data_IF_861990558196
#
_entry.id   IF_861990558196
#
_cell.length_a   1.000
_cell.length_b   1.000
_cell.length_c   1.000
_cell.angle_alpha   90.00
_cell.angle_beta   90.00
_cell.angle_gamma   90.00
#
_symmetry.space_group_name_H-M   'P 1'
#
loop_
_entity.id
_entity.type
_entity.pdbx_description
1 polymer ?
#
# COMPACT_ATOMS: atom_id res chain seq x y z
N UNK A 1 48.33 4.66 4.81
CA UNK A 1 49.65 3.81 5.10
C UNK A 1 50.79 4.35 4.23
N UNK A 2 52.01 4.96 5.00
CA UNK A 2 53.24 5.42 3.67
C UNK A 2 53.66 4.53 3.63
N UNK A 3 54.38 4.15 2.57
CA UNK A 3 54.74 3.09 1.92
C UNK A 3 56.18 3.60 1.55
N UNK A 4 57.35 3.14 1.74
CA UNK A 4 58.42 3.31 1.26
C UNK A 4 58.40 3.21 -0.20
N UNK A 5 58.87 3.89 -1.16
CA UNK A 5 58.49 4.90 -2.63
C UNK A 5 59.53 3.67 -3.22
N UNK A 6 59.60 2.37 -3.52
CA UNK A 6 60.32 1.55 -3.95
C UNK A 6 60.38 2.49 -5.63
N UNK A 7 61.71 2.36 -6.53
CA UNK A 7 62.42 3.18 -7.72
C UNK A 7 61.30 2.20 -8.75
N UNK A 8 61.03 0.97 -8.29
CA UNK A 8 60.42 0.25 -9.40
C UNK A 8 59.12 0.02 -9.61
N UNK A 9 57.98 0.27 -8.83
CA UNK A 9 56.84 0.48 -8.66
C UNK A 9 56.18 1.90 -9.85
N UNK A 10 55.15 1.25 -10.78
CA UNK A 10 54.79 2.43 -12.03
C UNK A 10 53.78 3.00 -10.59
N UNK A 11 53.53 3.99 -11.32
CA UNK A 11 52.64 5.21 -10.30
C UNK A 11 51.33 4.80 -11.51
N UNK A 12 50.19 4.77 -10.10
CA UNK A 12 49.07 4.31 -11.09
C UNK A 12 48.39 5.46 -11.71
N UNK A 13 47.92 4.94 -12.75
CA UNK A 13 47.16 6.27 -14.01
C UNK A 13 46.28 6.27 -13.18
N UNK A 14 45.64 5.68 -12.85
CA UNK A 14 43.78 5.51 -12.76
C UNK A 14 43.88 5.98 -10.71
N UNK A 15 42.69 6.11 -10.70
CA UNK A 15 41.94 6.51 -9.14
C UNK A 15 41.93 5.37 -8.81
N UNK A 16 42.03 5.10 -7.31
CA UNK A 16 41.66 3.51 -6.55
C UNK A 16 40.78 3.69 -5.87
N UNK A 17 39.43 3.24 -6.33
CA UNK A 17 38.35 2.92 -5.64
C UNK A 17 38.43 2.09 -3.95
N UNK A 18 37.24 2.77 -3.51
CA UNK A 18 37.12 2.66 -2.21
C UNK A 18 35.78 1.84 -1.82
N UNK A 19 36.12 0.60 -1.64
CA UNK A 19 34.98 -0.37 -1.81
C UNK A 19 34.14 -0.51 -0.54
N UNK A 20 32.85 -0.48 -0.26
CA UNK A 20 32.01 -0.77 1.00
C UNK A 20 32.99 -2.11 2.06
N UNK A 21 33.61 -2.17 3.07
CA UNK A 21 33.98 -3.45 3.89
C UNK A 21 33.16 -4.07 4.67
N UNK A 22 33.32 -5.43 5.16
CA UNK A 22 32.44 -6.07 6.44
C UNK A 22 34.10 -6.20 7.38
N UNK A 23 34.06 -6.46 8.67
CA UNK A 23 34.99 -6.73 9.53
C UNK A 23 35.39 -7.71 8.73
N UNK A 24 37.26 -8.12 8.78
CA UNK A 24 37.71 -9.14 8.14
C UNK A 24 38.14 -9.08 6.60
N UNK A 25 37.50 -8.39 6.06
CA UNK A 25 37.61 -8.00 4.70
C UNK A 25 38.62 -6.53 4.35
N UNK A 26 40.04 -7.12 3.58
CA UNK A 26 40.87 -5.49 3.41
C UNK A 26 40.55 -5.26 2.15
N UNK A 27 40.50 -3.91 1.88
CA UNK A 27 40.27 -2.93 0.76
C UNK A 27 41.04 -3.86 -0.28
N UNK A 28 42.45 -3.89 -0.01
CA UNK A 28 43.17 -5.05 -0.63
C UNK A 28 42.89 -6.24 -1.53
N UNK A 29 42.27 -6.91 -0.74
CA UNK A 29 41.84 -8.31 -0.97
C UNK A 29 40.68 -8.24 -2.10
N UNK A 30 39.27 -7.17 -1.76
CA UNK A 30 38.54 -6.67 -2.25
C UNK A 30 38.89 -5.96 -4.12
N UNK A 31 39.93 -5.48 -3.89
CA UNK A 31 40.65 -4.92 -4.92
C UNK A 31 40.95 -5.77 -5.79
N UNK A 32 42.03 -6.44 -5.66
CA UNK A 32 42.58 -7.97 -6.18
C UNK A 32 41.46 -8.44 -7.12
N UNK A 33 40.32 -8.75 -6.24
CA UNK A 33 39.33 -9.69 -6.29
C UNK A 33 38.20 -9.34 -7.87
N UNK A 34 38.04 -8.07 -7.44
CA UNK A 34 37.24 -7.13 -8.83
C UNK A 34 38.42 -7.00 -10.00
N UNK A 35 39.40 -6.57 -9.83
CA UNK A 35 40.43 -6.87 -10.82
C UNK A 35 40.56 -8.31 -11.69
N UNK A 36 40.22 -9.17 -10.71
CA UNK A 36 40.40 -10.45 -11.46
C UNK A 36 38.88 -10.92 -12.12
N UNK A 37 38.22 -10.57 -11.38
CA UNK A 37 36.20 -10.75 -11.80
C UNK A 37 36.25 -9.79 -12.97
N UNK A 38 36.91 -8.87 -13.21
CA UNK A 38 36.65 -7.55 -14.47
C UNK A 38 37.61 -8.11 -15.73
N UNK A 39 38.87 -9.20 -15.25
CA UNK A 39 39.26 -9.49 -16.64
C UNK A 39 39.05 -11.17 -17.16
N UNK A 40 37.46 -11.50 -16.23
CA UNK A 40 37.23 -12.84 -16.52
C UNK A 40 36.09 -13.01 -17.12
N UNK A 41 35.32 -11.31 -16.50
CA UNK A 41 33.92 -11.11 -17.33
C UNK A 41 34.19 -10.97 -18.28
N UNK A 42 32.41 -11.85 -19.03
CA UNK A 42 32.43 -11.24 -20.11
C UNK A 42 31.58 -10.13 -20.04
N UNK A 43 31.64 -9.06 -21.33
CA UNK A 43 31.66 -7.87 -20.72
C UNK A 43 30.84 -7.25 -22.41
N UNK A 44 30.63 -8.08 -22.80
CA UNK A 44 30.13 -8.15 -23.86
C UNK A 44 28.48 -7.41 -24.27
N UNK A 45 28.05 -6.82 -25.37
CA UNK A 45 26.46 -6.05 -25.14
C UNK A 45 25.64 -7.53 -25.15
N UNK A 46 24.51 -7.02 -24.51
CA UNK A 46 23.24 -8.06 -24.77
C UNK A 46 22.41 -7.81 -25.76
N UNK A 47 22.41 -6.63 -26.15
CA UNK A 47 21.64 -6.60 -27.41
C UNK A 47 22.11 -5.43 -28.69
N UNK A 48 21.97 -5.95 -29.91
CA UNK A 48 22.64 -5.23 -31.09
C UNK A 48 22.81 -3.26 -30.93
N UNK A 49 23.68 -2.91 -31.25
CA UNK A 49 23.73 -1.62 -30.56
C UNK A 49 22.58 -0.84 -31.43
N UNK A 50 22.10 -0.93 -32.32
CA UNK A 50 20.83 -0.01 -32.55
C UNK A 50 19.75 0.12 -31.04
N UNK A 51 19.73 -1.37 -30.45
CA UNK A 51 18.78 -1.23 -29.40
C UNK A 51 19.35 -0.18 -28.50
N UNK A 52 20.26 0.58 -28.36
CA UNK A 52 20.95 1.51 -27.61
C UNK A 52 20.66 2.97 -27.95
N UNK A 53 20.50 3.99 -26.92
CA UNK A 53 20.71 5.42 -27.46
C UNK A 53 21.83 5.61 -28.07
N UNK A 54 21.36 6.69 -29.37
CA UNK A 54 22.90 7.01 -29.73
C UNK A 54 23.78 7.96 -29.10
N UNK A 55 25.18 7.30 -29.39
CA UNK A 55 26.35 8.28 -27.99
C UNK A 55 26.17 7.33 -27.00
N UNK A 56 25.70 6.56 -26.85
CA UNK A 56 25.35 5.56 -25.48
C UNK A 56 27.20 4.96 -25.34
N UNK A 57 27.81 5.19 -24.10
CA UNK A 57 29.27 4.18 -23.70
C UNK A 57 28.94 3.23 -23.61
N UNK A 58 29.56 1.59 -24.03
CA UNK A 58 29.83 0.61 -23.84
C UNK A 58 29.38 0.09 -22.77
N UNK A 59 28.69 -1.11 -22.22
CA UNK A 59 28.74 -1.76 -21.08
C UNK A 59 30.35 -1.44 -20.51
N UNK A 60 30.75 -2.58 -21.69
CA UNK A 60 32.25 -2.73 -21.04
C UNK A 60 33.16 -1.44 -20.28
N UNK A 61 33.11 -0.20 -21.51
CA UNK A 61 33.67 0.61 -20.84
C UNK A 61 32.99 1.50 -19.31
N UNK A 62 31.96 1.59 -19.14
CA UNK A 62 31.52 2.22 -18.38
C UNK A 62 31.61 1.12 -17.23
N UNK A 63 31.53 0.18 -17.42
CA UNK A 63 31.86 -0.70 -15.90
C UNK A 63 33.39 -0.82 -15.91
N UNK A 64 34.48 -1.22 -16.71
CA UNK A 64 35.70 -0.72 -16.53
C UNK A 64 36.05 0.78 -15.81
N UNK A 65 34.91 1.99 -16.59
CA UNK A 65 35.79 3.01 -16.01
C UNK A 65 35.23 3.26 -14.43
N UNK A 66 34.35 3.19 -14.19
CA UNK A 66 33.91 2.97 -12.37
C UNK A 66 35.13 2.36 -12.08
N UNK A 67 35.01 1.37 -12.46
CA UNK A 67 36.35 0.27 -11.60
C UNK A 67 38.04 1.10 -11.07
N UNK A 68 38.28 1.89 -12.64
CA UNK A 68 39.28 1.74 -12.83
C UNK A 68 39.21 3.32 -13.50
N UNK A 69 39.03 4.91 -12.74
CA UNK A 69 38.43 6.14 -13.47
C UNK A 69 40.07 6.88 -13.51
N UNK A 70 40.01 7.54 -14.78
CA UNK A 70 41.37 7.99 -14.92
C UNK A 70 41.60 9.36 -14.45
N UNK A 71 42.74 9.34 -14.15
CA UNK A 71 43.19 10.85 -13.15
C UNK A 71 42.38 12.02 -13.78
N UNK A 72 41.95 12.02 -14.81
CA UNK A 72 41.71 13.13 -15.45
C UNK A 72 40.37 13.68 -15.77
N UNK A 73 39.22 12.28 -15.23
CA UNK A 73 37.91 12.46 -14.80
C UNK A 73 37.37 13.39 -13.64
N UNK A 74 36.23 14.03 -14.32
CA UNK A 74 35.25 14.78 -13.57
C UNK A 74 34.56 13.57 -11.96
N UNK A 75 35.24 14.30 -10.92
CA UNK A 75 34.82 13.47 -9.57
C UNK A 75 33.97 13.83 -9.42
N UNK A 76 33.17 14.84 -9.75
CA UNK A 76 31.73 15.90 -9.37
C UNK A 76 30.47 14.73 -9.94
N UNK A 77 30.97 14.41 -11.20
CA UNK A 77 30.20 13.62 -12.44
C UNK A 77 30.18 12.68 -11.74
N UNK A 78 31.35 11.85 -11.46
CA UNK A 78 31.41 10.84 -10.69
C UNK A 78 30.48 10.47 -9.41
N UNK A 79 30.36 11.23 -8.62
CA UNK A 79 29.98 11.48 -7.26
C UNK A 79 28.44 11.87 -7.20
N UNK A 80 28.36 12.55 -8.10
CA UNK A 80 26.46 12.99 -8.75
C UNK A 80 26.02 11.69 -9.67
N UNK A 81 26.73 10.79 -9.72
CA UNK A 81 26.29 9.31 -10.80
C UNK A 81 25.63 10.30 -12.31
N UNK A 82 26.19 10.96 -12.57
CA UNK A 82 25.49 11.75 -14.15
C UNK A 82 26.95 11.24 -14.77
N UNK A 83 27.77 10.71 -14.69
CA UNK A 83 28.64 10.56 -15.70
C UNK A 83 28.07 9.26 -16.62
N UNK A 84 28.21 9.59 -17.90
CA UNK A 84 27.81 8.58 -19.14
C UNK A 84 27.84 7.05 -18.44
N UNK A 85 29.44 6.57 -17.80
CA UNK A 85 29.22 5.06 -17.46
C UNK A 85 27.79 5.03 -16.40
N UNK A 86 27.57 5.75 -15.46
CA UNK A 86 26.37 5.60 -14.83
C UNK A 86 25.12 5.48 -15.35
N UNK A 87 25.12 6.44 -15.79
CA UNK A 87 23.69 6.44 -17.05
C UNK A 87 23.70 5.24 -17.61
N UNK A 88 24.73 4.67 -18.22
CA UNK A 88 24.48 3.52 -19.19
C UNK A 88 24.29 2.13 -17.91
N UNK A 89 24.80 2.28 -17.17
CA UNK A 89 24.64 1.13 -15.82
C UNK A 89 22.91 1.67 -15.64
N UNK A 90 22.66 2.92 -15.18
CA UNK A 90 21.33 2.71 -14.81
C UNK A 90 20.33 2.57 -16.05
N UNK A 91 20.58 2.45 -17.43
CA UNK A 91 20.09 2.33 -18.48
C UNK A 91 19.81 1.12 -18.51
N UNK A 92 20.76 0.31 -18.52
CA UNK A 92 20.31 -1.41 -18.16
C UNK A 92 20.14 -1.94 -17.04
N UNK A 93 19.69 -1.49 -16.22
CA UNK A 93 19.04 -1.90 -14.93
C UNK A 93 17.32 -1.46 -14.91
N UNK A 94 17.74 -0.70 -15.38
CA UNK A 94 15.84 0.03 -16.01
C UNK A 94 15.32 -0.99 -17.23
N UNK A 95 15.77 -1.06 -18.03
CA UNK A 95 15.74 -2.09 -19.26
C UNK A 95 15.39 -3.38 -18.96
N UNK A 96 16.45 -3.88 -18.43
CA UNK A 96 16.36 -5.42 -17.72
C UNK A 96 14.85 -5.46 -16.61
N UNK A 97 14.55 -4.51 -15.85
CA UNK A 97 13.35 -4.06 -15.12
C UNK A 97 11.95 -4.38 -16.06
N UNK A 98 12.15 -3.37 -16.81
CA UNK A 98 10.82 -3.28 -17.62
C UNK A 98 10.54 -4.49 -18.68
N UNK A 99 11.60 -5.03 -19.20
CA UNK A 99 11.60 -6.78 -19.92
C UNK A 99 11.13 -7.42 -18.98
N UNK A 100 11.41 -7.66 -17.67
CA UNK A 100 11.54 -8.49 -16.40
C UNK A 100 9.73 -8.13 -16.64
N UNK A 101 8.85 -7.34 -16.32
CA UNK A 101 7.45 -6.44 -16.54
C UNK A 101 6.90 -6.94 -17.44
N UNK A 102 7.48 -6.73 -18.11
CA UNK A 102 7.00 -6.82 -19.81
C UNK A 102 6.52 -8.71 -19.88
N UNK A 103 7.50 -9.34 -19.34
CA UNK A 103 7.58 -10.70 -19.27
C UNK A 103 6.44 -11.46 -18.79
N UNK A 104 6.24 -10.63 -17.78
CA UNK A 104 4.84 -11.02 -16.74
C UNK A 104 3.69 -10.75 -17.02
N UNK A 105 3.77 -9.41 -17.30
CA UNK A 105 2.63 -8.97 -18.38
C UNK A 105 1.90 -9.97 -19.06
N UNK A 106 3.40 -10.26 -20.92
CA UNK A 106 2.59 -11.49 -21.55
C UNK A 106 2.43 -12.65 -20.85
N UNK A 107 2.64 -13.05 -19.78
CA UNK A 107 2.52 -14.25 -19.21
C UNK A 107 1.07 -14.29 -18.73
N UNK A 108 0.94 -13.57 -18.05
CA UNK A 108 -0.56 -12.90 -17.31
C UNK A 108 -1.96 -12.97 -18.58
N UNK A 109 -1.36 -12.56 -19.82
CA UNK A 109 -2.36 -12.92 -21.13
C UNK A 109 -2.32 -14.07 -21.49
N UNK A 110 -1.51 -14.70 -21.50
CA UNK A 110 -1.90 -16.58 -21.45
C UNK A 110 -2.37 -17.35 -20.65
N UNK A 111 -2.52 -16.66 -19.00
CA UNK A 111 -3.63 -17.19 -18.37
C UNK A 111 -4.99 -17.48 -18.76
N UNK A 112 -5.92 -18.22 -18.13
CA UNK A 112 -7.30 -18.19 -18.90
C UNK A 112 -8.21 -17.19 -17.34
N UNK A 113 -9.02 -16.15 -17.54
CA UNK A 113 -9.84 -15.82 -16.55
C UNK A 113 -11.42 -15.69 -16.93
N UNK A 114 -13.04 -15.61 -15.96
CA UNK A 114 -13.97 -15.65 -16.60
C UNK A 114 -14.06 -14.28 -17.32
N UNK A 115 -14.89 -14.90 -18.21
CA UNK A 115 -15.76 -13.69 -18.80
C UNK A 115 -16.72 -13.04 -17.88
N UNK A 116 -16.55 -11.53 -17.37
CA UNK A 116 -17.46 -11.30 -16.60
C UNK A 116 -18.10 -10.35 -17.34
N UNK A 117 -19.32 -10.61 -18.03
CA UNK A 117 -20.00 -9.91 -18.83
C UNK A 117 -21.52 -9.52 -18.14
N UNK A 118 -21.89 -7.93 -17.62
CA UNK A 118 -23.14 -7.64 -17.28
C UNK A 118 -24.49 -6.99 -17.80
N UNK A 119 -25.42 -7.28 -17.83
CA UNK A 119 -26.40 -6.44 -18.52
C UNK A 119 -26.56 -5.12 -17.85
N UNK A 120 -25.54 -4.88 -17.00
CA UNK A 120 -26.04 -4.27 -16.12
C UNK A 120 -27.33 -3.32 -14.87
N UNK A 121 -28.28 -4.38 -15.29
CA UNK A 121 -29.71 -4.52 -14.21
C UNK A 121 -29.45 -4.59 -12.94
N UNK A 122 -28.61 -5.14 -12.30
CA UNK A 122 -27.88 -5.23 -11.03
C UNK A 122 -27.27 -3.90 -10.71
N UNK A 123 -26.43 -3.39 -11.23
CA UNK A 123 -25.35 -2.22 -11.12
C UNK A 123 -26.77 -1.13 -11.02
N UNK A 124 -27.05 -0.65 -12.08
CA UNK A 124 -28.28 0.21 -12.06
C UNK A 124 -28.79 0.22 -10.60
N UNK A 125 -29.45 -0.83 -10.26
CA UNK A 125 -30.77 -0.59 -8.92
C UNK A 125 -29.87 -0.55 -8.24
N UNK A 126 -28.31 -0.66 -7.93
CA UNK A 126 -27.21 -0.19 -6.64
C UNK A 126 -27.30 0.87 -6.89
N UNK A 127 -27.20 1.89 -7.91
CA UNK A 127 -27.02 3.47 -8.78
C UNK A 127 -28.00 3.98 -7.75
N UNK A 128 -28.66 3.70 -8.01
CA UNK A 128 -30.55 4.39 -7.96
C UNK A 128 -30.61 4.19 -6.49
N UNK A 129 -30.41 3.12 -5.72
CA UNK A 129 -30.52 2.98 -4.54
C UNK A 129 -29.26 3.42 -3.48
N UNK A 130 -28.60 4.71 -4.53
CA UNK A 130 -27.41 5.46 -3.12
C UNK A 130 -28.01 7.02 -3.19
N UNK A 131 -27.53 7.43 -1.97
CA UNK A 131 -27.97 8.76 -1.54
C UNK A 131 -27.04 9.77 -2.22
N UNK A 132 -25.74 9.72 -3.12
CA UNK A 132 -25.30 10.43 -3.95
C UNK A 132 -24.95 10.10 -5.42
N UNK A 133 -24.57 10.81 -6.37
CA UNK A 133 -24.18 10.90 -7.28
C UNK A 133 -22.65 10.46 -7.44
N UNK A 134 -22.06 9.20 -8.53
CA UNK A 134 -20.73 8.96 -8.61
C UNK A 134 -20.17 10.09 -9.45
N UNK A 135 -19.08 10.65 -9.11
CA UNK A 135 -18.47 11.78 -9.96
C UNK A 135 -17.75 11.27 -10.90
N UNK A 136 -17.46 12.00 -12.01
CA UNK A 136 -16.40 11.49 -13.06
C UNK A 136 -15.61 10.82 -13.07
N UNK A 137 -14.50 11.37 -11.67
CA UNK A 137 -13.72 10.28 -11.53
C UNK A 137 -13.68 8.48 -11.18
N UNK A 138 -14.79 9.06 -10.25
CA UNK A 138 -15.37 7.62 -10.33
C UNK A 138 -16.18 6.94 -11.66
N UNK A 139 -16.66 7.16 -12.43
CA UNK A 139 -17.31 6.67 -13.68
C UNK A 139 -16.58 6.29 -14.63
N UNK A 140 -15.07 7.16 -14.76
CA UNK A 140 -14.03 6.66 -15.26
C UNK A 140 -13.80 5.12 -14.64
N UNK A 141 -13.45 5.25 -13.87
CA UNK A 141 -12.30 4.21 -13.03
C UNK A 141 -13.18 2.85 -13.24
N UNK A 142 -14.40 3.06 -13.15
CA UNK A 142 -15.50 1.92 -13.30
C UNK A 142 -15.49 1.57 -14.67
N UNK A 143 -15.34 2.29 -15.72
CA UNK A 143 -15.46 1.64 -17.13
C UNK A 143 -13.97 1.04 -17.11
N UNK A 144 -13.19 1.44 -17.03
CA UNK A 144 -11.72 0.88 -16.75
C UNK A 144 -11.43 -0.77 -16.24
N UNK A 145 -12.37 -0.76 -14.94
CA UNK A 145 -12.49 -1.78 -14.29
C UNK A 145 -13.62 -2.71 -15.52
N UNK A 146 -14.46 -2.54 -15.56
CA UNK A 146 -15.78 -3.31 -16.34
C UNK A 146 -14.80 -3.75 -17.85
N UNK A 147 -13.93 -2.63 -18.28
CA UNK A 147 -13.65 -3.05 -19.69
C UNK A 147 -12.68 -4.31 -19.20
N UNK A 148 -11.78 -4.56 -17.79
CA UNK A 148 -11.00 -5.39 -18.13
C UNK A 148 -11.75 -7.11 -17.28
N UNK A 149 -12.83 -6.56 -16.65
CA UNK A 149 -13.53 -7.81 -16.43
C UNK A 149 -14.22 -8.56 -17.33
N UNK A 150 -14.18 -7.90 -18.64
CA UNK A 150 -14.68 -8.47 -19.74
C UNK A 150 -13.53 -8.85 -20.74
N UNK A 151 -12.69 -8.94 -20.34
CA UNK A 151 -11.47 -9.71 -20.83
C UNK A 151 -11.11 -11.37 -20.77
N UNK A 152 -10.95 -12.32 -21.44
CA UNK A 152 -10.33 -13.22 -21.02
C UNK A 152 -9.26 -13.93 -20.65
N UNK A 153 -8.27 -12.62 -19.95
CA UNK A 153 -7.63 -13.18 -19.08
C UNK A 153 -7.67 -11.97 -17.80
N UNK A 154 -6.72 -12.21 -16.73
CA UNK A 154 -6.61 -11.89 -15.66
C UNK A 154 -6.45 -10.44 -15.23
N UNK A 155 -7.67 -9.38 -14.83
CA UNK A 155 -7.81 -8.35 -14.28
C UNK A 155 -6.46 -8.13 -13.19
N UNK A 156 -5.30 -7.33 -13.17
CA UNK A 156 -4.52 -7.19 -12.05
C UNK A 156 -4.38 -6.06 -12.18
N UNK A 157 -5.66 -5.43 -11.26
CA UNK A 157 -5.61 -3.46 -11.40
C UNK A 157 -5.39 -2.60 -9.97
N UNK A 158 -4.42 -1.73 -10.06
CA UNK A 158 -4.50 -1.28 -8.67
C UNK A 158 -5.73 0.25 -8.98
N UNK A 159 -6.36 0.05 -8.02
CA UNK A 159 -7.72 1.99 -7.63
C UNK A 159 -6.92 2.23 -6.48
N UNK A 160 -6.22 3.01 -7.23
CA UNK A 160 -5.22 4.26 -6.36
C UNK A 160 -6.94 5.69 -5.82
N UNK A 161 -6.89 6.05 -4.83
CA UNK A 161 -7.63 7.23 -4.19
C UNK A 161 -7.48 7.83 -3.08
N UNK A 162 -7.70 9.24 -2.34
CA UNK A 162 -7.39 9.62 -1.47
C UNK A 162 -8.56 8.78 -0.46
N UNK A 163 -8.66 8.71 1.03
CA UNK A 163 -9.72 8.23 1.75
C UNK A 163 -10.62 9.37 1.82
N UNK A 164 -11.42 8.51 1.34
CA UNK A 164 -13.00 9.24 1.59
C UNK A 164 -13.27 9.51 -0.22
N UNK A 165 -12.53 9.15 -1.65
CA UNK A 165 -12.57 9.36 -2.34
C UNK A 165 -14.01 8.19 -3.54
N UNK A 166 -14.56 7.41 -2.36
CA UNK A 166 -15.19 6.28 -2.86
C UNK A 166 -14.64 5.10 -3.31
N UNK A 167 -13.75 4.61 -3.06
CA UNK A 167 -12.69 3.33 -3.64
C UNK A 167 -13.37 2.33 -3.08
N UNK A 168 -14.80 2.16 -1.84
CA UNK A 168 -15.65 0.78 -1.26
C UNK A 168 -16.58 0.96 -2.51
N UNK A 169 -17.72 2.35 -2.67
CA UNK A 169 -18.59 2.40 -3.81
C UNK A 169 -17.65 1.63 -4.99
N UNK A 170 -16.75 2.00 -5.80
CA UNK A 170 -16.07 1.45 -6.83
C UNK A 170 -15.74 -0.04 -6.85
N UNK A 171 -15.49 -0.68 -6.19
CA UNK A 171 -15.23 -1.61 -5.58
C UNK A 171 -16.34 -2.87 -5.77
N UNK A 172 -17.36 -1.73 -4.48
CA UNK A 172 -18.75 -2.92 -5.14
C UNK A 172 -19.65 -3.17 -6.34
N UNK A 173 -19.19 -1.65 -6.95
CA UNK A 173 -19.92 -2.02 -8.56
C UNK A 173 -19.18 -3.45 -9.15
N UNK A 174 -18.00 -3.34 -8.91
CA UNK A 174 -16.88 -4.02 -9.74
C UNK A 174 -17.51 -5.90 -8.89
N UNK A 175 -17.64 -6.07 -7.83
CA UNK A 175 -18.31 -7.15 -7.44
C UNK A 175 -19.62 -7.45 -7.43
N UNK A 176 -20.37 -5.94 -8.10
CA UNK A 176 -21.88 -6.47 -8.31
C UNK A 176 -22.02 -6.89 -10.04
N UNK A 177 -20.91 -6.36 -10.53
CA UNK A 177 -20.51 -6.91 -12.00
C UNK A 177 -20.36 -8.62 -12.29
N UNK A 178 -19.06 -8.85 -11.03
CA UNK A 178 -19.36 -10.14 -11.02
C UNK A 178 -20.51 -11.34 -10.97
N UNK A 179 -21.02 -10.95 -9.62
CA UNK A 179 -22.26 -11.13 -8.96
C UNK A 179 -22.90 -11.79 -10.11
N UNK A 180 -23.67 -10.67 -10.69
CA UNK A 180 -24.65 -10.95 -12.28
C UNK A 180 -24.14 -11.53 -12.95
N UNK A 181 -22.87 -11.99 -13.07
CA UNK A 181 -22.31 -12.80 -14.23
C UNK A 181 -22.43 -14.17 -13.17
N UNK A 182 -22.96 -14.53 -12.68
CA UNK A 182 -22.44 -15.66 -11.84
C UNK A 182 -21.37 -16.44 -11.09
N UNK A 183 -20.84 -15.34 -10.87
CA UNK A 183 -19.39 -15.30 -9.99
C UNK A 183 -19.47 -15.03 -8.25
N UNK A 184 -18.98 -15.86 -7.32
CA UNK A 184 -18.57 -15.12 -5.66
C UNK A 184 -17.63 -14.00 -6.17
N UNK A 185 -17.34 -13.36 -5.10
CA UNK A 185 -16.29 -12.41 -4.59
C UNK A 185 -16.00 -12.37 -3.28
N UNK A 186 -14.75 -12.02 -3.19
CA UNK A 186 -13.68 -12.31 -1.89
C UNK A 186 -13.31 -10.81 -2.09
N UNK A 187 -13.52 -10.05 -0.80
CA UNK A 187 -13.18 -8.47 -0.10
C UNK A 187 -12.14 -9.13 1.03
N UNK A 188 -10.64 -8.76 0.43
CA UNK A 188 -9.79 -8.50 2.06
C UNK A 188 -9.16 -7.51 2.57
N UNK A 189 -9.38 -7.54 3.66
CA UNK A 189 -9.10 -6.03 4.51
C UNK A 189 -8.60 -6.59 5.39
N UNK A 190 -6.98 -5.43 5.75
CA UNK A 190 -6.14 -5.97 6.63
C UNK A 190 -6.52 -5.96 7.80
N UNK A 191 -7.57 -5.79 8.61
CA UNK A 191 -7.65 -5.74 10.04
C UNK A 191 -9.29 -6.26 10.19
N UNK A 192 -9.28 -6.86 11.17
CA UNK A 192 -10.62 -7.10 11.36
C UNK A 192 -11.99 -5.95 11.62
N UNK A 193 -11.24 -4.86 11.96
CA UNK A 193 -11.96 -3.55 11.85
C UNK A 193 -12.65 -3.00 10.80
N UNK A 194 -11.62 -2.88 9.76
CA UNK A 194 -11.70 -2.44 8.89
C UNK A 194 -12.69 -3.61 7.48
N UNK A 195 -12.48 -4.69 7.61
CA UNK A 195 -13.72 -5.97 7.54
C UNK A 195 -14.67 -5.73 7.57
N UNK A 196 -15.15 -5.86 9.00
CA UNK A 196 -16.47 -5.03 9.74
C UNK A 196 -16.80 -4.12 9.17
N UNK A 197 -16.00 -2.47 9.20
CA UNK A 197 -16.57 -1.73 8.50
C UNK A 197 -16.82 -2.03 6.73
N UNK A 198 -16.38 -2.45 6.04
CA UNK A 198 -16.68 -2.98 4.81
C UNK A 198 -18.19 -4.24 4.64
N UNK A 199 -17.76 -4.42 5.32
CA UNK A 199 -18.96 -5.90 5.65
C UNK A 199 -20.37 -4.76 6.06
N UNK A 200 -20.07 -4.11 7.40
CA UNK A 200 -21.46 -3.39 7.96
C UNK A 200 -22.31 -2.55 6.62
N UNK A 201 -21.33 -1.88 5.81
CA UNK A 201 -21.70 -0.83 4.45
C UNK A 201 -21.95 -2.19 3.86
N UNK A 202 -21.54 -2.27 2.61
CA UNK A 202 -21.64 -3.37 1.61
C UNK A 202 -22.84 -4.29 1.75
N UNK A 203 -22.80 -5.06 3.27
CA UNK A 203 -24.38 -5.90 3.38
C UNK A 203 -25.87 -4.75 4.12
N UNK A 204 -25.15 -3.88 4.14
CA UNK A 204 -27.06 -2.51 4.24
C UNK A 204 -27.15 -2.76 2.33
N UNK A 205 -26.29 -2.59 1.59
CA UNK A 205 -26.31 -2.20 0.24
C UNK A 205 -26.75 -3.57 -0.53
N UNK A 206 -26.10 -4.66 -0.32
CA UNK A 206 -26.69 -6.13 -0.69
C UNK A 206 -28.16 -6.59 -0.32
N UNK A 207 -28.43 -6.38 1.07
CA UNK A 207 -29.69 -6.51 1.44
C UNK A 207 -31.24 -6.06 0.44
N UNK A 208 -30.76 -4.54 -0.11
CA UNK A 208 -31.61 -4.19 -0.45
C UNK A 208 -31.66 -4.48 -2.23
N UNK A 209 -30.81 -5.15 -2.49
CA UNK A 209 -30.93 -6.04 -3.54
C UNK A 209 -31.02 -7.35 -3.87
N UNK A 210 -31.62 -7.86 -2.35
CA UNK A 210 -31.64 -9.66 -2.64
C UNK A 210 -30.54 -10.35 -2.02
N UNK A 211 -29.15 -9.77 -2.29
CA UNK A 211 -28.27 -10.22 -2.49
C UNK A 211 -27.48 -11.14 -0.68
N UNK A 212 -26.46 -12.38 -0.36
CA UNK A 212 -25.87 -12.63 0.32
C UNK A 212 -24.37 -12.04 0.74
N UNK A 213 -24.37 -11.45 1.57
CA UNK A 213 -22.94 -11.25 2.33
C UNK A 213 -22.50 -12.11 3.43
N UNK A 214 -21.48 -12.59 3.68
CA UNK A 214 -20.35 -13.46 4.37
C UNK A 214 -19.57 -12.70 5.07
N UNK A 215 -19.37 -12.53 6.44
CA UNK A 215 -18.18 -12.00 7.41
C UNK A 215 -17.50 -13.16 8.05
N UNK A 216 -16.09 -13.43 7.60
CA UNK A 216 -15.31 -13.98 8.42
C UNK A 216 -13.82 -13.18 8.99
N UNK A 217 -14.44 -13.45 10.42
CA UNK A 217 -13.48 -13.11 11.66
C UNK A 217 -12.84 -14.41 12.16
N UNK A 218 -11.42 -13.84 12.67
CA UNK A 218 -11.18 -14.62 13.29
C UNK A 218 -11.32 -15.33 14.92
N UNK A 219 -12.43 -13.94 15.87
CA UNK A 219 -13.01 -13.78 16.79
C UNK A 219 -14.33 -14.44 16.74
N UNK A 220 -14.58 -15.08 15.60
CA UNK A 220 -15.51 -16.13 15.63
C UNK A 220 -15.67 -17.54 16.13
N UNK A 221 -16.75 -17.79 16.21
CA UNK A 221 -16.93 -19.34 16.95
C UNK A 221 -16.39 -20.51 15.87
N UNK A 222 -15.93 -21.73 16.37
CA UNK A 222 -15.88 -22.67 15.43
C UNK A 222 -17.43 -23.12 14.88
N UNK A 223 -18.37 -22.86 14.95
CA UNK A 223 -20.00 -23.38 14.63
C UNK A 223 -19.96 -22.34 13.63
N UNK A 224 -19.60 -21.15 14.23
CA UNK A 224 -19.86 -20.04 13.21
C UNK A 224 -19.30 -19.85 11.69
N UNK A 225 -18.12 -20.10 12.31
CA UNK A 225 -16.97 -20.32 10.93
C UNK A 225 -17.26 -21.50 9.98
N UNK A 226 -17.75 -22.24 11.17
CA UNK A 226 -18.41 -23.73 9.76
C UNK A 226 -19.17 -23.34 9.05
N UNK A 227 -20.60 -22.89 9.57
CA UNK A 227 -21.69 -22.09 8.78
C UNK A 227 -20.86 -21.56 7.49
N UNK A 228 -20.23 -20.47 7.48
CA UNK A 228 -20.26 -19.56 6.79
C UNK A 228 -19.36 -20.39 6.03
N UNK A 229 -18.47 -21.37 6.27
CA UNK A 229 -17.73 -22.38 4.53
C UNK A 229 -18.55 -22.66 3.99
N UNK A 230 -19.76 -23.35 4.54
CA UNK A 230 -20.65 -24.03 3.90
C UNK A 230 -21.39 -23.03 2.96
N UNK A 231 -21.98 -21.99 3.65
CA UNK A 231 -22.53 -20.85 2.79
C UNK A 231 -21.96 -20.45 1.69
N UNK A 232 -20.23 -20.52 1.63
CA UNK A 232 -19.33 -20.13 0.44
C UNK A 232 -19.28 -20.99 0.07
N UNK A 233 -19.18 -22.17 0.11
CA UNK A 233 -18.78 -23.27 -0.53
C UNK A 233 -19.66 -24.05 -1.55
N UNK A 234 -21.15 -23.74 -0.99
CA UNK A 234 -22.53 -23.90 -2.00
C UNK A 234 -22.36 -22.79 -2.67
N UNK A 235 -21.97 -21.55 -2.63
CA UNK A 235 -22.04 -21.04 -3.59
C UNK A 235 -23.51 -19.64 -3.28
N UNK A 236 -24.21 -19.75 -2.16
CA UNK A 236 -24.89 -18.98 -1.54
C UNK A 236 -24.49 -17.65 -0.91
N UNK A 237 -23.12 -17.26 -0.38
CA UNK A 237 -22.58 -16.54 -0.27
C UNK A 237 -22.60 -15.66 -1.81
N UNK A 238 -22.85 -14.56 -2.17
CA UNK A 238 -22.53 -13.71 -3.19
C UNK A 238 -20.67 -13.14 -2.87
N UNK A 239 -20.78 -12.15 -1.73
CA UNK A 239 -19.60 -11.64 -1.22
C UNK A 239 -18.94 -12.30 0.25
N UNK A 240 -17.67 -12.55 0.06
CA UNK A 240 -17.17 -12.93 1.17
C UNK A 240 -15.89 -12.27 1.62
N UNK A 241 -16.52 -11.37 3.31
CA UNK A 241 -15.14 -10.29 3.63
C UNK A 241 -14.55 -10.70 4.74
N UNK A 242 -13.40 -10.35 4.72
CA UNK A 242 -12.61 -10.93 5.93
C UNK A 242 -11.46 -10.23 6.06
N UNK A 243 -10.35 -10.88 6.79
CA UNK A 243 -8.85 -10.80 6.78
C UNK A 243 -8.29 -11.46 6.01
N UNK A 244 -6.60 -12.43 6.50
CA UNK A 244 -6.68 -13.48 6.29
C UNK A 244 -7.32 -15.33 6.70
N UNK A 245 -8.16 -14.80 7.27
CA UNK A 245 -9.44 -15.71 7.39
C UNK A 245 -9.25 -16.37 6.19
N UNK A 246 -9.85 -15.46 4.88
CA UNK A 246 -10.29 -15.89 3.49
C UNK A 246 -9.62 -16.94 3.09
N UNK A 247 -8.39 -16.41 3.25
CA UNK A 247 -7.00 -17.38 2.93
C UNK A 247 -6.91 -18.79 3.67
N UNK A 248 -7.05 -19.07 4.58
CA UNK A 248 -7.52 -20.63 5.52
C UNK A 248 -7.63 -21.60 4.69
N UNK A 249 -6.78 -22.81 4.40
CA UNK A 249 -7.38 -23.81 3.37
C UNK A 249 -8.89 -24.42 3.93
N UNK A 250 -9.53 -24.33 4.94
CA UNK A 250 -10.55 -24.53 5.23
C UNK A 250 -11.96 -23.72 4.64
N UNK A 251 -11.54 -22.67 3.77
CA UNK A 251 -12.46 -21.71 2.77
C UNK A 251 -12.10 -22.05 1.43
N UNK A 252 -13.31 -22.23 0.91
CA UNK A 252 -13.76 -22.59 -0.32
C UNK A 252 -14.60 -22.17 -1.16
N UNK A 253 -14.39 -22.02 -2.35
CA UNK A 253 -15.25 -20.92 -2.71
C UNK A 253 -15.91 -21.87 -4.52
N UNK A 254 -17.22 -22.11 -4.23
CA UNK A 254 -17.75 -22.80 -5.58
C UNK A 254 -17.60 -22.45 -6.81
N UNK A 255 -17.73 -20.56 -7.18
CA UNK A 255 -17.06 -20.08 -8.41
C UNK A 255 -16.25 -18.64 -8.31
N UNK A 256 -15.22 -18.74 -7.85
CA UNK A 256 -14.22 -17.36 -7.41
C UNK A 256 -14.66 -17.18 -8.75
N UNK A 257 -14.75 -15.49 -8.68
CA UNK A 257 -14.48 -14.93 -10.47
C UNK A 257 -14.02 -13.62 -9.96
N UNK A 258 -13.52 -12.88 -8.98
CA UNK A 258 -13.06 -11.54 -8.39
C UNK A 258 -12.65 -11.82 -7.00
N UNK A 259 -11.52 -11.20 -6.85
CA UNK A 259 -10.72 -11.07 -5.63
C UNK A 259 -10.31 -9.18 -5.37
N UNK A 260 -11.22 -8.97 -4.27
CA UNK A 260 -10.85 -6.95 -3.93
C UNK A 260 -10.07 -6.93 -2.58
N UNK A 261 -8.91 -6.41 -2.64
CA UNK A 261 -7.38 -6.45 -1.51
C UNK A 261 -7.64 -4.82 -1.11
N UNK A 262 -8.05 -4.68 -0.23
CA UNK A 262 -8.23 -3.08 0.48
C UNK A 262 -6.75 -3.10 1.42
N UNK A 263 -5.90 -1.83 0.95
CA UNK A 263 -4.45 -1.81 1.40
C UNK A 263 -3.77 -2.61 1.44
N UNK A 264 -3.60 -3.09 0.07
CA UNK A 264 -2.57 -3.77 -0.78
C UNK A 264 -1.16 -3.79 0.10
N UNK A 265 -0.33 -2.60 0.01
CA UNK A 265 0.74 -3.02 0.99
C UNK A 265 1.03 -3.28 2.36
N UNK A 266 -0.08 -3.38 3.09
CA UNK A 266 -0.39 -4.35 4.48
C UNK A 266 -0.06 -5.64 4.21
N UNK A 267 0.12 -6.40 3.27
CA UNK A 267 -0.29 -7.84 2.72
C UNK A 267 1.28 -8.37 2.03
N UNK A 268 1.72 -9.45 3.14
CA UNK A 268 3.25 -10.01 1.57
C UNK A 268 2.25 -10.97 0.13
N UNK A 269 3.37 -11.18 -0.43
CA UNK A 269 3.37 -11.86 -1.87
C UNK A 269 2.73 -12.54 -1.88
N UNK A 270 3.02 -13.55 -0.63
CA UNK A 270 2.40 -15.17 -0.57
C UNK A 270 0.83 -15.11 -0.12
N UNK A 271 0.28 -14.05 0.51
CA UNK A 271 -0.98 -14.00 1.03
C UNK A 271 -2.16 -13.58 -0.25
N UNK A 272 -1.44 -12.82 -1.03
CA UNK A 272 -1.93 -12.69 -2.16
C UNK A 272 -1.88 -13.63 -3.50
N UNK A 273 -1.09 -14.47 -3.48
CA UNK A 273 -0.78 -15.51 -4.44
C UNK A 273 -1.27 -16.68 -3.74
N UNK A 274 -1.72 -17.13 -2.55
CA UNK A 274 -2.59 -17.48 -1.96
C UNK A 274 -4.22 -17.70 -2.59
N UNK A 275 -4.52 -16.45 -2.68
CA UNK A 275 -6.03 -15.63 -2.59
C UNK A 275 -6.65 -16.24 -4.42
N UNK A 276 -5.42 -16.18 -5.26
CA UNK A 276 -5.44 -16.35 -6.78
C UNK A 276 -5.54 -18.10 -6.88
N UNK A 277 -5.29 -18.79 -5.85
CA UNK A 277 -5.31 -20.48 -6.23
C UNK A 277 -6.55 -20.86 -5.43
N UNK A 278 -7.33 -20.21 -4.47
CA UNK A 278 -9.03 -20.40 -3.84
C UNK A 278 -9.68 -20.37 -5.30
N UNK A 279 -9.57 -19.71 -6.26
CA UNK A 279 -10.43 -20.09 -7.52
C UNK A 279 -10.22 -22.04 -7.36
N UNK A 280 -11.31 -22.68 -7.05
CA UNK A 280 -11.17 -24.17 -7.32
C UNK A 280 -11.50 -24.66 -8.14
N UNK A 281 -10.59 -24.31 -9.51
CA UNK A 281 -10.89 -24.39 -10.51
C UNK A 281 -9.23 -24.52 -11.29
N UNK A 282 -9.05 -25.60 -12.24
CA UNK A 282 -7.46 -25.36 -12.75
C UNK A 282 -7.97 -24.35 -14.19
N UNK A 283 -9.39 -23.96 -14.69
CA UNK A 283 -9.28 -24.08 -15.80
C UNK A 283 -9.06 -22.22 -15.48
N UNK A 284 -9.64 -21.39 -14.79
CA UNK A 284 -9.58 -19.98 -14.66
C UNK A 284 -8.48 -19.15 -13.14
N UNK A 285 -8.02 -18.25 -13.57
CA UNK A 285 -7.52 -17.77 -12.21
C UNK A 285 -8.49 -16.18 -12.05
N UNK A 286 -8.87 -16.04 -11.14
CA UNK A 286 -9.97 -15.24 -10.69
C UNK A 286 -8.89 -13.64 -11.28
N UNK A 287 -10.08 -12.61 -11.22
CA UNK A 287 -9.72 -11.16 -11.14
C UNK A 287 -9.38 -10.71 -9.88
N UNK A 288 -8.26 -9.33 -10.51
CA UNK A 288 -7.73 -8.96 -8.95
C UNK A 288 -8.00 -7.40 -9.04
N UNK A 289 -8.34 -6.82 -7.88
CA UNK A 289 -8.50 -5.77 -7.78
C UNK A 289 -7.99 -5.20 -6.53
N UNK A 290 -6.88 -4.21 -6.52
CA UNK A 290 -6.57 -3.71 -4.79
C UNK A 290 -6.45 -2.10 -5.12
N UNK A 291 -6.38 -1.74 -3.66
CA UNK A 291 -7.17 -0.81 -3.37
C UNK A 291 -6.06 -0.14 -2.37
N UNK A 292 -5.63 1.15 -2.56
CA UNK A 292 -4.98 1.42 -1.79
C UNK A 292 -5.33 3.33 -1.67
N UNK A 293 -5.00 3.55 -0.42
CA UNK A 293 -5.13 5.12 0.36
C UNK A 293 -3.73 6.08 -0.05
N UNK A 294 -2.76 5.50 -0.07
CA UNK A 294 -1.41 6.25 -0.32
C UNK A 294 -1.61 6.49 -1.88
N UNK A 295 -0.83 7.86 -1.95
CA UNK A 295 -0.91 8.11 -3.25
C UNK A 295 0.71 7.22 -4.02
N UNK A 296 0.59 6.20 -4.46
CA UNK A 296 1.94 5.58 -5.23
C UNK A 296 2.34 6.72 -6.16
N UNK A 297 3.49 8.02 -6.76
CA UNK A 297 3.91 8.31 -7.81
C UNK A 297 3.82 7.00 -9.18
N UNK A 298 3.11 7.74 -10.58
CA UNK A 298 3.13 6.77 -11.22
C UNK A 298 4.37 6.43 -11.37
N UNK A 299 5.62 6.55 -11.88
CA UNK A 299 6.61 6.20 -12.19
C UNK A 299 7.26 5.50 -11.05
N UNK A 300 6.70 5.60 -10.07
CA UNK A 300 6.97 4.33 -8.69
C UNK A 300 6.40 3.30 -8.84
N UNK A 301 5.11 3.41 -9.24
CA UNK A 301 3.67 2.31 -9.42
C UNK A 301 4.13 1.05 -10.93
N UNK A 302 5.08 2.14 -11.84
CA UNK A 302 5.77 1.32 -13.21
C UNK A 302 7.01 0.89 -12.20
N UNK A 303 7.71 1.12 -11.51
CA UNK A 303 8.90 0.58 -11.16
C UNK A 303 8.30 -0.83 -10.17
N UNK A 304 7.75 -0.74 -9.39
CA UNK A 304 7.14 -1.75 -8.19
C UNK A 304 6.11 -2.32 -8.60
N UNK A 305 5.35 -2.20 -9.43
CA UNK A 305 3.80 -2.66 -9.98
C UNK A 305 3.34 -3.20 -11.21
N UNK A 306 4.39 -3.26 -11.96
CA UNK A 306 4.54 -3.26 -13.31
C UNK A 306 3.66 -4.33 -13.64
N UNK A 307 3.58 -5.23 -12.75
CA UNK A 307 1.91 -6.08 -13.48
C UNK A 307 1.12 -5.22 -12.93
N UNK A 308 0.76 -4.50 -12.96
CA UNK A 308 -0.51 -4.02 -11.89
C UNK A 308 -0.82 -2.60 -13.09
N UNK A 309 -1.94 -2.55 -13.79
CA UNK A 309 -2.89 -1.73 -14.35
C UNK A 309 -3.64 -0.68 -13.02
N UNK A 310 -3.07 0.90 -13.35
CA UNK A 310 -3.42 1.79 -12.08
C UNK A 310 -4.60 2.09 -12.87
N UNK A 311 -5.29 2.61 -11.84
CA UNK A 311 -6.74 3.47 -11.75
C UNK A 311 -6.84 4.63 -10.53
N UNK A 312 -6.86 5.90 -11.12
CA UNK A 312 -6.45 6.77 -10.07
C UNK A 312 -7.96 7.14 -10.35
N UNK A 313 -9.04 7.70 -8.82
CA UNK A 313 -10.02 8.54 -8.53
C UNK A 313 -9.27 9.87 -8.20
N UNK A 314 -9.72 11.08 -9.62
CA UNK A 314 -9.33 12.16 -9.60
C UNK A 314 -10.28 12.86 -8.77
N UNK A 315 -10.09 14.18 -7.89
CA UNK A 315 -11.06 14.59 -7.28
C UNK A 315 -11.32 14.47 -6.01
N UNK A 316 -12.16 15.21 -5.15
CA UNK A 316 -13.03 15.14 -3.69
C UNK A 316 -14.32 14.87 -3.77
N UNK A 317 -14.63 14.16 -3.51
CA UNK A 317 -16.67 14.13 -3.54
C UNK A 317 -16.86 15.42 -3.62
N UNK A 318 -18.01 15.39 -3.93
CA UNK A 318 -18.98 16.95 -3.71
C UNK A 318 -18.89 17.20 -2.04
N UNK A 319 -19.03 18.09 -1.59
CA UNK A 319 -18.79 18.44 -0.06
C UNK A 319 -18.20 18.32 0.88
N UNK A 320 -16.57 17.56 0.35
CA UNK A 320 -15.48 17.46 1.05
C UNK A 320 -14.64 18.91 0.97
N UNK A 321 -14.41 19.79 1.86
CA UNK A 321 -13.35 20.92 1.78
C UNK A 321 -11.92 19.89 2.18
N UNK A 322 -11.19 21.16 1.75
CA UNK A 322 -10.02 20.34 1.76
C UNK A 322 -8.93 20.41 2.96
N UNK A 323 -8.30 19.62 3.15
CA UNK A 323 -7.37 19.50 3.98
C UNK A 323 -6.46 20.24 4.41
N UNK A 324 -6.71 21.66 5.61
CA UNK A 324 -5.58 22.38 5.83
C UNK A 324 -4.42 21.72 6.81
N UNK A 325 -3.25 21.48 6.36
CA UNK A 325 -2.12 20.87 7.14
C UNK A 325 -1.31 22.19 7.50
N UNK A 326 -0.78 21.98 9.14
CA UNK A 326 -0.44 23.51 9.44
C UNK A 326 1.04 22.33 10.10
N UNK A 327 1.85 23.13 10.15
CA UNK A 327 3.55 22.48 10.91
C UNK A 327 3.30 23.80 12.08
N UNK A 328 3.73 23.35 13.11
CA UNK A 328 3.91 23.82 14.55
C UNK A 328 4.96 23.33 15.40
N UNK A 329 5.62 24.28 15.57
CA UNK A 329 7.18 23.98 16.76
C UNK A 329 6.36 23.72 17.99
N UNK A 330 7.10 22.30 18.51
CA UNK A 330 7.34 21.78 19.80
C UNK A 330 7.10 23.30 20.77
N UNK A 331 7.65 24.42 20.78
CA UNK A 331 7.77 25.62 21.51
C UNK A 331 6.19 26.02 21.67
N UNK A 332 5.36 25.97 21.05
CA UNK A 332 4.21 26.52 20.61
C UNK A 332 2.72 25.84 20.92
N UNK A 333 3.43 24.09 21.31
CA UNK A 333 2.11 23.08 21.82
C UNK A 333 1.04 23.46 22.70
N UNK A 334 1.04 25.01 23.58
CA UNK A 334 0.07 25.26 24.61
C UNK A 334 -0.61 25.68 23.57
N UNK A 335 -0.28 26.40 22.48
CA UNK A 335 -1.53 27.15 21.91
C UNK A 335 -2.45 26.43 21.10
N UNK A 336 -1.50 25.21 20.51
CA UNK A 336 -2.59 23.98 20.09
C UNK A 336 -3.53 23.38 20.66
N UNK A 337 -2.81 23.10 22.33
CA UNK A 337 -3.53 22.71 23.26
C UNK A 337 -5.05 23.26 23.26
N UNK A 338 -4.56 25.38 23.71
CA UNK A 338 -6.01 25.71 23.49
C UNK A 338 -6.89 25.74 22.22
N UNK A 339 -6.07 25.90 21.18
CA UNK A 339 -6.99 25.64 19.61
C UNK A 339 -8.34 24.60 20.39
N UNK A 340 -7.45 23.09 20.01
CA UNK A 340 -8.46 22.12 20.54
C UNK A 340 -9.29 21.65 21.43
N UNK A 341 -8.93 22.73 22.95
CA UNK A 341 -10.04 22.79 24.25
C UNK A 341 -11.40 23.68 23.64
N UNK A 342 -11.07 24.80 22.62
CA UNK A 342 -12.17 25.83 22.09
C UNK A 342 -12.79 24.71 21.16
N UNK A 343 -12.35 23.66 20.08
CA UNK A 343 -12.73 23.58 19.08
C UNK A 343 -14.18 22.03 19.57
N UNK A 344 -13.30 21.44 21.00
CA UNK A 344 -13.68 20.68 21.24
C UNK A 344 -15.04 21.21 22.41
N UNK A 345 -15.11 22.27 22.82
CA UNK A 345 -16.35 22.79 23.22
C UNK A 345 -17.29 23.29 22.24
N UNK A 346 -17.25 23.70 20.85
CA UNK A 346 -17.64 23.64 19.74
C UNK A 346 -18.21 22.88 19.40
N UNK A 347 -18.15 21.03 20.17
CA UNK A 347 -18.50 19.93 19.45
C UNK A 347 -17.73 19.53 18.87
N UNK A 348 -16.66 19.71 18.10
CA UNK A 348 -15.73 18.67 17.63
C UNK A 348 -15.04 17.92 18.16
N UNK A 349 -14.66 16.67 17.57
CA UNK A 349 -13.74 15.54 18.16
C UNK A 349 -12.47 15.78 17.61
N UNK A 350 -11.42 15.22 17.83
CA UNK A 350 -10.00 15.83 17.97
C UNK A 350 -9.54 14.16 18.14
N UNK A 351 -8.70 13.87 17.15
CA UNK A 351 -7.40 12.50 17.47
C UNK A 351 -6.18 13.14 17.21
N UNK A 352 -5.30 12.67 18.93
CA UNK A 352 -4.04 13.05 18.74
C UNK A 352 -3.36 12.05 18.85
N UNK A 353 -2.25 11.92 17.76
CA UNK A 353 -1.54 10.90 17.32
C UNK A 353 -0.24 10.47 17.75
N UNK A 354 0.73 9.61 18.86
CA UNK A 354 1.82 9.41 19.26
C UNK A 354 2.40 8.97 18.19
N UNK A 355 3.85 9.26 17.97
CA UNK A 355 4.34 8.61 16.92
C UNK A 355 4.92 6.65 17.47
N UNK A 356 5.44 5.91 16.47
CA UNK A 356 6.00 4.74 17.30
C UNK A 356 7.54 5.22 17.14
N UNK A 357 7.88 5.18 19.05
CA UNK A 357 9.67 4.85 18.85
C UNK A 357 10.21 3.72 18.21
N UNK A 358 10.75 3.74 17.54
CA UNK A 358 11.56 2.42 17.04
C UNK A 358 12.06 1.14 17.97
N UNK A 359 12.23 1.81 19.37
CA UNK A 359 13.26 1.02 19.52
C UNK A 359 12.62 -0.47 21.02
N UNK A 360 11.24 -0.36 21.64
CA UNK A 360 10.48 -1.21 21.86
C UNK A 360 9.37 -0.58 21.97
N UNK A 361 8.11 -1.48 21.80
CA UNK A 361 6.62 -1.29 22.11
C UNK A 361 5.88 -1.11 23.36
N UNK A 362 7.15 -1.12 25.00
CA UNK A 362 7.25 -0.46 25.82
C UNK A 362 7.28 0.35 26.22
N UNK A 363 8.01 1.23 25.35
CA UNK A 363 8.61 2.28 25.29
C UNK A 363 6.97 3.43 24.67
N UNK A 364 6.75 3.18 23.38
CA UNK A 364 5.77 3.24 22.82
C UNK A 364 4.04 3.39 23.75
N UNK A 365 4.11 2.57 24.51
CA UNK A 365 3.19 2.46 25.76
C UNK A 365 3.53 3.71 26.65
N UNK A 366 4.83 3.58 26.86
CA UNK A 366 4.82 4.69 28.21
C UNK A 366 4.64 6.41 27.68
N UNK A 367 4.91 6.55 26.16
CA UNK A 367 4.73 7.58 25.72
C UNK A 367 3.51 8.20 25.35
N UNK A 368 2.78 7.16 24.57
CA UNK A 368 1.17 7.40 24.89
C UNK A 368 0.31 7.78 26.12
N UNK A 369 0.91 7.38 27.38
CA UNK A 369 0.13 6.83 28.41
C UNK A 369 0.64 8.35 29.10
N UNK A 370 1.77 8.39 29.02
CA UNK A 370 2.10 9.83 29.48
C UNK A 370 1.66 11.51 28.85
N UNK A 371 1.69 11.21 27.26
CA UNK A 371 0.23 11.89 26.91
C UNK A 371 -0.47 11.98 27.09
N UNK A 372 -1.56 10.57 27.33
CA UNK A 372 -2.71 10.67 27.59
C UNK A 372 -3.10 11.77 29.05
N UNK A 373 -2.05 10.89 29.96
CA UNK A 373 -2.32 11.64 32.00
C UNK A 373 -2.18 13.29 31.25
N UNK A 374 -1.15 13.35 30.33
CA UNK A 374 -1.23 15.37 30.60
C UNK A 374 -2.08 15.73 29.68
N UNK A 375 -2.45 15.29 28.91
CA UNK A 375 -3.96 15.89 28.05
C UNK A 375 -5.41 16.08 28.89
N UNK A 376 -5.67 14.86 29.83
CA UNK A 376 -6.26 14.58 30.98
C UNK A 376 -5.90 15.74 31.87
N UNK A 377 -5.05 15.97 31.87
CA UNK A 377 -4.88 17.27 33.19
C UNK A 377 -4.91 18.50 32.37
N UNK A 378 -4.65 18.35 31.08
CA UNK A 378 -4.82 19.85 30.15
C UNK A 378 -6.06 20.45 30.14
N UNK A 379 -7.23 18.71 29.88
CA UNK A 379 -8.52 19.17 29.33
C UNK A 379 -9.49 18.75 30.69
N UNK A 380 -9.67 19.47 31.41
CA UNK A 380 -10.60 19.04 32.71
C UNK A 380 -12.00 18.92 32.53
N UNK A 381 -12.25 19.84 31.53
CA UNK A 381 -13.79 19.68 30.98
C UNK A 381 -14.02 18.50 29.82
N UNK A 382 -13.01 18.06 29.40
CA UNK A 382 -13.34 16.72 28.08
C UNK A 382 -12.79 15.54 28.62
N UNK A 383 -13.53 14.90 27.95
CA UNK A 383 -13.48 13.19 28.32
C UNK A 383 -12.31 13.15 27.17
N UNK A 384 -11.01 12.59 27.86
CA UNK A 384 -9.77 11.65 26.55
C UNK A 384 -9.56 10.41 26.80
N UNK A 385 -9.55 9.85 25.58
CA UNK A 385 -9.89 8.33 25.53
C UNK A 385 -8.13 7.85 25.16
N UNK A 386 -8.04 6.84 25.76
CA UNK A 386 -6.91 6.45 25.29
C UNK A 386 -6.86 4.57 23.88
N UNK A 387 -6.20 4.52 22.94
CA UNK A 387 -6.01 3.63 22.60
C UNK A 387 -4.27 3.21 21.38
N UNK A 388 -4.05 1.78 22.33
CA UNK A 388 -2.86 1.35 21.85
C UNK A 388 -2.88 0.03 21.52
N UNK A 389 -1.46 -0.42 20.99
CA UNK A 389 -1.87 -2.05 20.29
C UNK A 389 -2.11 -2.81 21.61
N UNK A 390 -1.93 -2.68 22.29
CA UNK A 390 -1.74 -3.97 23.81
C UNK A 390 -3.41 -3.86 24.14
N UNK A 391 -4.32 -2.90 24.05
CA UNK A 391 -5.74 -3.26 24.27
C UNK A 391 -5.99 -4.14 23.97
N UNK A 392 -6.99 -4.78 24.49
CA UNK A 392 -7.94 -6.16 24.04
C UNK A 392 -8.72 -5.81 22.87
N UNK A 393 -9.36 -6.67 22.30
CA UNK A 393 -10.14 -6.24 20.75
C UNK A 393 -11.74 -5.77 21.55
N UNK A 394 -11.78 -6.74 22.68
CA UNK A 394 -13.54 -5.61 22.98
C UNK A 394 -13.06 -4.54 23.53
N UNK A 395 -11.93 -4.07 24.60
CA UNK A 395 -11.34 -2.16 25.00
C UNK A 395 -11.44 -1.53 23.80
N UNK A 396 -10.59 -1.90 23.05
CA UNK A 396 -10.74 -1.06 21.83
C UNK A 396 -12.04 -0.85 21.32
N UNK A 397 -12.47 -1.75 21.09
CA UNK A 397 -13.98 -1.57 20.52
C UNK A 397 -14.99 -0.41 21.13
N UNK A 398 -14.57 -0.67 23.12
CA UNK A 398 -15.20 -0.07 23.80
C UNK A 398 -15.15 1.96 23.57
N UNK A 399 -14.19 2.11 23.50
CA UNK A 399 -12.89 3.20 23.49
C UNK A 399 -13.32 3.58 22.51
N UNK A 400 -13.85 3.02 21.01
CA UNK A 400 -14.23 3.32 19.36
C UNK A 400 -14.93 3.76 19.41
N UNK A 401 -15.98 2.69 20.32
CA UNK A 401 -17.67 3.08 20.24
C UNK A 401 -18.00 4.51 21.22
N UNK A 402 -17.59 4.62 22.18
CA UNK A 402 -17.52 5.74 23.06
C UNK A 402 -17.07 7.18 22.32
N UNK A 403 -15.88 7.12 21.51
CA UNK A 403 -15.70 8.45 20.66
C UNK A 403 -16.59 8.15 19.35
N UNK A 404 -16.62 7.13 18.94
CA UNK A 404 -17.94 7.41 17.99
C UNK A 404 -19.43 8.12 18.27
N UNK A 405 -19.71 7.60 19.89
CA UNK A 405 -20.86 8.19 20.21
C UNK A 405 -21.17 9.64 20.86
N UNK A 406 -19.70 10.39 20.79
CA UNK A 406 -19.70 11.48 21.25
C UNK A 406 -19.25 11.61 22.54
N UNK A 407 -18.91 10.54 22.86
CA UNK A 407 -18.87 10.15 24.97
C UNK A 407 -17.55 10.94 25.17
N UNK A 408 -16.32 10.72 24.03
CA UNK A 408 -15.26 11.11 24.26
C UNK A 408 -14.47 12.43 23.07
N UNK A 409 -13.76 13.32 23.54
CA UNK A 409 -13.65 14.56 22.74
C UNK A 409 -12.48 14.87 22.09
N UNK A 410 -11.19 14.04 22.93
CA UNK A 410 -10.39 13.79 22.39
C UNK A 410 -9.69 12.02 22.84
N UNK A 411 -9.44 11.56 21.42
CA UNK A 411 -8.87 10.64 21.35
C UNK A 411 -7.02 10.53 21.04
N UNK A 412 -6.35 10.06 22.16
CA UNK A 412 -4.90 9.67 22.21
C UNK A 412 -4.59 8.43 21.76
N UNK A 413 -3.75 8.47 20.52
CA UNK A 413 -3.46 7.09 19.45
C UNK A 413 -2.15 6.59 19.60
N UNK A 414 -1.77 5.68 19.57
CA UNK A 414 -0.25 4.80 18.78
C UNK A 414 -1.26 5.02 17.52
N UNK A 415 0.09 4.63 16.49
CA UNK A 415 0.00 4.62 14.87
C UNK A 415 -1.21 2.96 14.98
N UNK A 416 -1.09 2.22 15.48
CA UNK A 416 -2.06 1.57 15.72
C UNK A 416 -4.07 2.02 14.91
N UNK A 417 -4.13 3.62 15.17
CA UNK A 417 -5.36 3.88 14.35
C UNK A 417 -5.19 4.10 12.86
N UNK A 418 -3.75 3.56 12.41
CA UNK A 418 -3.75 3.54 10.96
C UNK A 418 -4.50 2.74 10.06
N UNK A 419 -5.86 1.96 10.64
CA UNK A 419 -7.07 1.61 10.35
C UNK A 419 -7.92 2.81 10.63
N UNK A 420 -8.52 3.38 8.99
CA UNK A 420 -9.67 4.48 9.16
C UNK A 420 -10.78 3.91 9.60
N UNK A 421 -10.69 4.75 11.22
CA UNK A 421 -12.56 4.67 12.16
C UNK A 421 -13.12 5.74 11.39
N UNK A 422 -14.02 5.61 10.39
CA UNK A 422 -14.57 7.43 9.63
C UNK A 422 -15.24 7.44 10.94
N UNK A 423 -15.12 8.75 11.81
CA UNK A 423 -15.59 9.25 12.79
C UNK A 423 -16.33 10.63 11.74
N UNK A 424 -17.14 10.94 11.54
CA UNK A 424 -17.30 12.36 10.80
C UNK A 424 -17.15 13.82 11.80
N UNK A 425 -17.67 13.29 13.16
CA UNK A 425 -17.19 14.39 13.94
C UNK A 425 -15.37 14.88 14.49
N UNK A 426 -15.14 14.11 14.06
CA UNK A 426 -13.58 14.16 14.32
C UNK A 426 -12.99 14.87 13.20
N UNK A 427 -12.88 16.20 13.09
CA UNK A 427 -12.18 17.09 12.18
C UNK A 427 -10.66 17.41 12.15
N UNK A 428 -10.35 16.78 13.43
CA UNK A 428 -9.32 17.78 13.82
C UNK A 428 -8.27 16.66 13.83
N UNK A 429 -6.91 16.52 13.25
CA UNK A 429 -5.54 15.39 13.95
C UNK A 429 -4.84 16.40 14.26
N UNK A 430 -4.39 15.93 15.04
CA UNK A 430 -2.84 16.63 15.92
C UNK A 430 -2.03 15.72 15.94
N UNK A 431 -0.24 15.49 15.08
CA UNK A 431 0.97 14.48 15.61
C UNK A 431 2.09 14.96 15.97
N UNK A 432 2.27 14.45 16.84
CA UNK A 432 3.64 14.99 17.65
C UNK A 432 4.29 14.00 17.01
N UNK A 433 5.64 14.73 16.97
CA UNK A 433 6.89 14.39 16.61
C UNK A 433 6.57 13.65 14.73
N UNK A 434 6.18 14.47 14.19
CA UNK A 434 5.30 14.34 12.66
C UNK A 434 6.41 13.74 11.47
N UNK A 435 8.02 14.33 12.35
CA UNK A 435 9.30 13.94 11.74
C UNK A 435 9.72 12.76 11.40
N UNK A 436 9.21 11.94 12.44
CA UNK A 436 9.86 10.44 12.83
C UNK A 436 8.79 9.75 11.83
N UNK A 437 8.03 10.32 11.08
CA UNK A 437 6.59 9.40 10.43
C UNK A 437 7.48 9.23 8.67
N UNK A 438 7.08 8.58 8.07
CA UNK A 438 7.11 8.22 6.60
C UNK A 438 6.45 9.39 6.12
N UNK A 439 6.40 9.72 4.84
CA UNK A 439 5.50 10.37 4.36
C UNK A 439 3.78 9.89 4.12
N UNK A 440 3.93 8.55 3.20
CA UNK A 440 2.72 7.91 3.30
C UNK A 440 1.98 7.88 4.41
N UNK A 441 2.28 7.20 5.71
CA UNK A 441 1.78 7.44 6.91
C UNK A 441 0.78 8.81 7.61
N UNK A 442 2.07 9.41 7.24
CA UNK A 442 1.11 10.88 7.50
C UNK A 442 0.16 11.47 6.39
N UNK A 443 0.23 10.93 5.44
CA UNK A 443 -0.91 11.33 4.51
C UNK A 443 -2.13 10.21 4.63
N UNK A 444 -1.76 8.84 5.33
CA UNK A 444 -2.98 8.22 4.81
C UNK A 444 -3.37 8.76 6.82
N UNK A 445 -2.44 8.94 7.55
CA UNK A 445 -3.65 9.71 9.14
C UNK A 445 -4.34 10.88 8.77
N UNK A 446 -3.80 11.79 7.37
CA UNK A 446 -4.59 13.27 7.56
C UNK A 446 -5.87 12.70 6.61
N UNK A 447 -5.66 12.12 5.47
CA UNK A 447 -7.04 11.29 4.86
C UNK A 447 -8.23 11.28 5.71
#
# INVERSE_FOLDING_TARGET
QIRKASETAPVKTTLTPIYPTTAGLSQYTLAKWIDWALAQADLSEFFPANCYPTGMMSFAESVRLIHHPAQSIDLHQLESRQHPAWQRLAYDELLAQQLSMRRHYLSRHRLRAPNIQSDGALIRRFLDGLPFQLTDGQNKVIQEIHGDLNKAFPMNRLLQGDVGSGKTVVATIAALQAIASGYQVALMAPTEILAEQHFKKIAAWFESLGLSCVWLSGSQTKKQKQQHYEFISSGQAHLAIGTHALIQQQVSFAKLGLVIVDEQHRFGVEQRLMLKQKANTDEWIPHQLMMTATPIPRTLSMSYFADLDVSVIDGLPPGRTPIQTKLVNEERRDEVVQLIEKVCQAGTQVYWVCPLIEESEALQLKTALETFERLSADFPNLKVGLVHGKLKAAEKQQVMQAFYANEIQVLVSTTVIEVGVDVPNASIMVIEHAERMGLSQLHQLRG
#
